data_IF_248009038286
#
_entry.id   IF_248009038286
#
_cell.length_a   1.000
_cell.length_b   1.000
_cell.length_c   1.000
_cell.angle_alpha   90.00
_cell.angle_beta   90.00
_cell.angle_gamma   90.00
#
_symmetry.space_group_name_H-M   'P 1'
#
loop_
_entity.id
_entity.type
_entity.pdbx_description
1 polymer ?
#
# COMPACT_ATOMS: atom_id res chain seq x y z
N UNK A 1 -0.22 -4.62 -19.13
CA UNK A 1 -0.76 -4.76 -17.89
C UNK A 1 0.45 -5.08 -16.69
N UNK A 2 -0.02 -4.11 -15.64
CA UNK A 2 0.94 -4.22 -14.46
C UNK A 2 0.87 -5.41 -13.78
N UNK A 3 1.32 -5.68 -13.05
CA UNK A 3 1.50 -7.21 -11.70
C UNK A 3 0.52 -7.01 -11.05
N UNK A 4 0.23 -7.57 -10.30
CA UNK A 4 -1.09 -7.22 -8.90
C UNK A 4 -0.14 -7.30 -8.02
N UNK A 5 -0.50 -7.18 -6.75
CA UNK A 5 -0.30 -7.61 -5.51
C UNK A 5 -0.46 -8.65 -4.94
N UNK A 6 0.26 -9.69 -4.64
CA UNK A 6 0.11 -10.46 -3.75
C UNK A 6 0.35 -10.76 -2.45
N UNK A 7 0.82 -10.07 -1.96
CA UNK A 7 0.98 -9.76 -0.38
C UNK A 7 1.46 -8.29 -0.15
N UNK A 8 1.80 -8.17 0.97
CA UNK A 8 1.79 -6.63 1.41
C UNK A 8 2.17 -6.92 3.01
N UNK A 9 3.38 -6.01 3.47
CA UNK A 9 3.56 -6.11 4.85
C UNK A 9 4.14 -4.45 5.38
N UNK A 10 3.01 -3.91 6.03
CA UNK A 10 3.41 -2.87 7.09
C UNK A 10 4.48 -2.57 7.30
N UNK A 11 5.35 -1.15 6.47
CA UNK A 11 6.68 -0.99 7.24
C UNK A 11 6.69 0.22 8.38
N UNK A 12 7.66 0.60 8.54
CA UNK A 12 8.03 1.84 9.64
C UNK A 12 7.67 3.47 8.51
N UNK A 13 7.78 4.46 9.04
CA UNK A 13 7.23 5.60 8.39
C UNK A 13 6.11 5.30 7.49
N UNK A 14 5.05 4.85 7.51
CA UNK A 14 4.18 4.60 6.58
C UNK A 14 4.46 4.11 5.49
N UNK A 15 5.75 3.19 5.45
CA UNK A 15 5.58 2.32 4.07
C UNK A 15 5.19 0.87 3.92
N UNK A 16 5.30 0.31 2.36
CA UNK A 16 4.36 -0.60 2.77
C UNK A 16 5.71 -1.65 1.81
N UNK A 17 5.77 -2.70 2.19
CA UNK A 17 6.80 -3.75 1.53
C UNK A 17 5.68 -4.41 1.00
N UNK A 18 5.71 -4.42 -0.59
CA UNK A 18 4.83 -5.14 -1.68
C UNK A 18 5.53 -6.11 -2.14
N UNK A 19 4.86 -7.51 -2.42
CA UNK A 19 5.26 -8.30 -3.05
C UNK A 19 4.12 -8.40 -4.35
N UNK A 20 4.82 -8.82 -5.76
CA UNK A 20 3.83 -8.45 -6.68
C UNK A 20 3.97 -10.25 -7.43
N UNK A 21 2.78 -9.93 -8.36
CA UNK A 21 2.66 -11.43 -8.55
C UNK A 21 3.78 -12.02 -9.52
N UNK A 22 4.69 -11.10 -10.07
CA UNK A 22 6.10 -11.49 -11.03
C UNK A 22 6.78 -11.35 -10.04
N UNK A 23 7.00 -11.93 -9.13
CA UNK A 23 7.76 -12.53 -7.74
C UNK A 23 8.52 -11.21 -7.04
N UNK A 24 8.53 -9.37 -8.32
CA UNK A 24 9.20 -8.28 -7.57
C UNK A 24 8.96 -7.91 -6.48
N UNK A 25 9.72 -7.40 -5.47
CA UNK A 25 9.61 -7.10 -4.27
C UNK A 25 9.74 -5.05 -4.23
N UNK A 26 8.42 -4.65 -3.62
CA UNK A 26 8.54 -2.98 -4.21
C UNK A 26 8.45 -2.54 -2.74
N UNK A 27 8.62 -0.91 -2.54
CA UNK A 27 8.22 -0.08 -1.42
C UNK A 27 7.51 0.98 -1.85
N UNK A 28 6.10 1.19 -1.35
CA UNK A 28 4.99 1.98 -1.64
C UNK A 28 5.25 3.23 -0.39
N UNK A 29 5.73 4.40 -0.83
CA UNK A 29 5.72 5.47 0.50
C UNK A 29 3.74 5.83 0.64
N UNK A 30 3.18 5.63 1.54
CA UNK A 30 1.67 5.83 1.81
C UNK A 30 1.42 7.61 2.12
N UNK A 31 2.91 7.68 3.23
CA UNK A 31 2.97 9.29 3.63
C UNK A 31 2.23 10.40 2.67
N UNK A 32 2.54 10.54 1.64
CA UNK A 32 2.29 11.58 0.91
C UNK A 32 0.76 11.78 0.51
N UNK A 33 -0.16 10.33 0.72
CA UNK A 33 -1.58 10.00 0.72
C UNK A 33 -2.19 10.56 1.95
N UNK A 34 -1.42 9.95 3.68
CA UNK A 34 -2.16 10.30 4.43
C UNK A 34 -1.89 11.91 4.70
N UNK A 35 -0.92 12.25 4.00
CA UNK A 35 -1.11 14.18 3.98
C UNK A 35 -2.02 15.24 3.30
N UNK A 36 -2.45 14.48 2.15
CA UNK A 36 -3.07 15.66 1.13
C UNK A 36 -4.41 14.41 0.83
N UNK A 37 -4.85 13.52 1.15
CA UNK A 37 -6.39 12.59 0.99
C UNK A 37 -6.48 12.38 2.32
N UNK A 38 -7.79 13.40 2.51
CA UNK A 38 -8.80 13.43 4.11
C UNK A 38 -9.14 11.71 3.94
N UNK A 39 -9.24 10.49 2.93
CA UNK A 39 -9.85 9.45 3.66
C UNK A 39 -9.31 8.75 4.15
N UNK A 40 -7.37 9.03 3.92
CA UNK A 40 -6.33 8.04 4.31
C UNK A 40 -5.55 8.75 5.52
N UNK A 41 -6.21 9.82 6.04
CA UNK A 41 -5.52 10.55 7.32
C UNK A 41 -5.67 9.70 8.22
N UNK A 42 -6.48 9.21 8.72
CA UNK A 42 -6.80 7.98 9.88
C UNK A 42 -5.63 7.47 9.84
N UNK A 43 -4.82 6.80 8.92
CA UNK A 43 -3.76 5.82 8.50
C UNK A 43 -2.92 6.58 9.34
N UNK A 44 -2.68 7.82 9.48
CA UNK A 44 -1.42 8.49 10.54
C UNK A 44 -1.33 7.51 11.45
N UNK A 45 -2.59 6.79 12.24
CA UNK A 45 -2.65 6.06 13.51
C UNK A 45 -2.03 4.43 13.57
N UNK A 46 -0.75 4.49 13.59
CA UNK A 46 -0.19 3.48 13.67
C UNK A 46 -0.92 2.35 13.58
N UNK A 47 -1.69 1.77 14.48
CA UNK A 47 -2.75 0.77 14.83
C UNK A 47 -3.55 0.25 13.33
N UNK A 48 -4.37 1.70 12.52
CA UNK A 48 -4.76 2.04 11.82
C UNK A 48 -4.38 1.48 10.72
N UNK A 49 -3.02 2.13 9.77
CA UNK A 49 -2.24 1.41 9.38
C UNK A 49 -1.61 0.35 9.14
N UNK A 50 -1.58 -0.23 10.58
CA UNK A 50 -0.83 -2.00 10.39
C UNK A 50 -2.32 -2.94 9.73
N UNK A 51 -3.31 -2.24 9.71
CA UNK A 51 -4.29 -3.16 9.39
C UNK A 51 -4.37 -3.41 7.92
N UNK A 52 -3.28 -2.77 7.31
CA UNK A 52 -3.54 -3.01 5.72
C UNK A 52 -3.33 -4.54 5.38
N UNK A 53 -4.06 -4.78 4.30
CA UNK A 53 -3.77 -6.71 3.65
C UNK A 53 -4.12 -6.40 2.23
N UNK A 54 -3.34 -7.33 1.73
CA UNK A 54 -3.59 -7.67 0.27
C UNK A 54 -5.51 -7.76 -0.09
N UNK A 55 -5.82 -7.70 -1.04
CA UNK A 55 -6.83 -7.95 -1.45
C UNK A 55 -7.37 -7.73 -3.03
N UNK A 56 -8.12 -8.28 -3.52
CA UNK A 56 -8.58 -8.27 -4.98
C UNK A 56 -7.00 -7.12 -5.89
N UNK A 57 -5.94 -7.94 -5.78
CA UNK A 57 -4.76 -7.72 -6.45
C UNK A 57 -4.33 -6.09 -6.28
N UNK A 58 -4.79 -5.42 -4.74
CA UNK A 58 -4.55 -4.18 -4.55
C UNK A 58 -4.03 -4.43 -3.01
N UNK A 59 -4.06 -3.22 -2.13
CA UNK A 59 -3.72 -3.38 -0.63
C UNK A 59 -5.12 -2.63 -0.16
N UNK A 60 -5.41 -2.75 1.19
CA UNK A 60 -6.71 -2.58 1.38
C UNK A 60 -6.57 -1.88 3.10
N UNK A 61 -7.36 -1.67 3.64
CA UNK A 61 -7.08 -1.04 5.24
C UNK A 61 -8.62 -0.87 5.62
N UNK A 62 -8.86 -1.34 6.84
CA UNK A 62 -10.22 -1.81 7.54
C UNK A 62 -11.14 -1.30 7.27
N UNK A 63 -10.88 0.36 7.13
CA UNK A 63 -11.96 1.51 6.79
C UNK A 63 -12.14 1.22 5.05
N UNK A 64 -12.05 0.27 4.75
CA UNK A 64 -11.90 0.09 3.15
C UNK A 64 -10.96 0.90 2.42
N UNK A 65 -10.10 2.17 2.53
CA UNK A 65 -9.34 2.36 1.80
C UNK A 65 -8.22 1.63 0.92
N UNK A 66 -8.71 2.48 -0.34
CA UNK A 66 -7.38 0.86 -1.25
C UNK A 66 -7.07 2.14 -2.34
N UNK A 67 -5.99 1.65 -2.70
CA UNK A 67 -4.96 1.96 -4.04
C UNK A 67 -5.13 1.30 -5.22
N UNK A 68 -5.09 2.14 -5.87
CA UNK A 68 -5.03 1.50 -7.26
C UNK A 68 -4.02 0.89 -7.63
N UNK A 69 -4.14 -0.55 -7.76
CA UNK A 69 -3.20 -1.35 -8.22
C UNK A 69 -2.00 -0.86 -9.46
N UNK A 70 -2.14 -0.38 -10.42
CA UNK A 70 -1.50 0.16 -11.93
C UNK A 70 -0.36 0.92 -10.34
N UNK A 71 -1.11 2.28 -9.99
CA UNK A 71 -0.42 3.27 -9.31
C UNK A 71 0.37 3.09 -8.15
N UNK A 72 0.33 1.48 -7.55
CA UNK A 72 1.01 1.10 -6.51
C UNK A 72 2.33 0.20 -7.42
N UNK A 73 2.07 0.00 -8.38
CA UNK A 73 3.43 -0.58 -9.19
C UNK A 73 4.35 0.35 -9.69
N UNK A 74 3.44 1.35 -10.13
CA UNK A 74 4.43 2.18 -11.27
C UNK A 74 4.82 3.52 -10.29
N UNK A 75 4.51 4.02 -8.84
CA UNK A 75 4.97 4.76 -8.05
C UNK A 75 6.13 3.89 -6.81
N UNK A 76 5.68 2.96 -6.82
CA UNK A 76 7.14 2.13 -6.01
C UNK A 76 7.70 1.73 -6.59
N UNK A 77 8.80 1.84 -5.57
CA UNK A 77 10.67 1.19 -5.85
C UNK A 77 11.16 0.23 -5.19
N UNK A 78 11.69 -0.79 -6.37
CA UNK A 78 12.36 -1.74 -6.42
C UNK A 78 13.05 -1.71 -4.81
N UNK A 79 12.94 -2.92 -4.34
CA UNK A 79 13.40 -3.06 -2.75
C UNK A 79 15.52 -2.88 -3.05
#
# INVERSE_FOLDING_TARGET
MNPRVKEVKPLENYKLLLTFTNGEKRIFDVEPLINEKKRFKELENPILFNTVKASHGTVEWIHEQDICPDWLYEDSILE
#
